data_IF_420193553003
#
_entry.id   IF_420193553003
#
_cell.length_a   1.000
_cell.length_b   1.000
_cell.length_c   1.000
_cell.angle_alpha   90.00
_cell.angle_beta   90.00
_cell.angle_gamma   90.00
#
_symmetry.space_group_name_H-M   'P 1'
#
loop_
_entity.id
_entity.type
_entity.pdbx_description
1 polymer ?
#
# COMPACT_ATOMS: atom_id res chain seq x y z
N UNK A 1 16.28 -2.34 -10.71
CA UNK A 1 14.82 -1.76 -10.39
C UNK A 1 13.73 -0.67 -9.69
N UNK A 2 15.09 0.28 -9.20
CA UNK A 2 15.11 1.94 -8.19
C UNK A 2 15.31 2.60 -9.43
N UNK A 3 16.58 2.65 -10.43
CA UNK A 3 17.27 3.16 -11.34
C UNK A 3 18.17 3.11 -10.82
N UNK A 4 18.77 4.31 -11.51
CA UNK A 4 20.36 5.10 -11.31
C UNK A 4 19.91 6.22 -10.41
N UNK A 5 21.44 6.68 -9.61
CA UNK A 5 20.80 7.41 -8.49
C UNK A 5 20.86 8.87 -9.20
N UNK A 6 21.11 9.45 -10.10
CA UNK A 6 20.75 10.21 -11.04
C UNK A 6 19.34 10.42 -11.23
N UNK A 7 18.07 11.65 -11.04
CA UNK A 7 16.95 11.34 -11.37
C UNK A 7 16.78 12.12 -12.54
N UNK A 8 17.31 11.90 -13.82
CA UNK A 8 16.37 12.14 -15.19
C UNK A 8 14.94 11.60 -14.75
N UNK A 9 13.91 12.37 -14.74
CA UNK A 9 12.61 11.45 -15.02
C UNK A 9 12.40 10.35 -15.95
N UNK A 10 13.08 10.20 -17.03
CA UNK A 10 13.06 9.44 -18.16
C UNK A 10 13.79 7.83 -17.56
N UNK A 11 14.94 8.39 -16.78
CA UNK A 11 15.44 6.77 -16.05
C UNK A 11 15.18 6.24 -15.17
N UNK A 12 13.91 6.56 -14.41
CA UNK A 12 13.68 6.66 -13.43
C UNK A 12 13.26 4.65 -13.12
N UNK A 13 13.52 4.19 -12.25
CA UNK A 13 13.27 2.53 -12.73
C UNK A 13 11.53 1.88 -12.53
N UNK A 14 11.86 0.77 -12.42
CA UNK A 14 10.40 0.12 -12.18
C UNK A 14 9.50 0.59 -10.98
N UNK A 15 10.29 0.62 -9.61
CA UNK A 15 10.05 0.89 -8.40
C UNK A 15 9.04 2.16 -8.48
N UNK A 16 9.90 3.11 -8.29
CA UNK A 16 9.45 4.64 -8.43
C UNK A 16 8.02 4.92 -9.75
N UNK A 17 8.18 4.27 -10.68
CA UNK A 17 7.51 4.46 -11.97
C UNK A 17 6.10 3.68 -11.55
N UNK A 18 5.81 2.35 -10.32
CA UNK A 18 4.98 1.71 -10.13
C UNK A 18 4.12 2.91 -9.36
N UNK A 19 4.95 2.93 -8.46
CA UNK A 19 4.76 3.61 -7.06
C UNK A 19 3.84 4.77 -7.53
N UNK A 20 4.53 5.88 -8.39
CA UNK A 20 3.71 6.81 -9.16
C UNK A 20 2.23 6.24 -9.63
N UNK A 21 2.10 5.39 -10.12
CA UNK A 21 1.07 5.23 -10.83
C UNK A 21 -0.06 4.47 -9.36
N UNK A 22 0.66 4.01 -8.46
CA UNK A 22 -0.54 3.52 -7.54
C UNK A 22 -1.10 5.00 -6.62
N UNK A 23 -0.24 6.06 -6.29
CA UNK A 23 -0.72 6.87 -6.16
C UNK A 23 -1.86 7.63 -7.34
N UNK A 24 -1.68 7.52 -8.09
CA UNK A 24 -2.34 8.67 -9.47
C UNK A 24 -3.41 7.96 -9.34
N UNK A 25 -3.87 6.50 -9.16
CA UNK A 25 -4.80 5.51 -10.00
C UNK A 25 -6.12 5.60 -8.31
N UNK A 26 -5.29 6.08 -7.29
CA UNK A 26 -5.56 5.70 -6.07
C UNK A 26 -6.55 7.37 -5.55
N UNK A 27 -6.16 8.24 -6.26
CA UNK A 27 -6.78 9.70 -6.46
C UNK A 27 -7.75 9.79 -7.22
N UNK A 28 -7.56 9.35 -8.57
CA UNK A 28 -8.44 8.68 -9.64
C UNK A 28 -10.01 7.91 -9.09
N UNK A 29 -9.57 6.82 -8.16
CA UNK A 29 -10.56 6.29 -7.86
C UNK A 29 -11.45 6.79 -6.47
N UNK A 30 -10.85 7.60 -5.96
CA UNK A 30 -11.11 8.79 -4.62
C UNK A 30 -12.00 9.47 -5.37
N UNK A 31 -11.70 9.89 -6.63
CA UNK A 31 -12.77 10.92 -7.17
C UNK A 31 -13.76 10.06 -7.94
N UNK A 32 -13.76 9.08 -8.38
CA UNK A 32 -14.89 8.20 -8.65
C UNK A 32 -15.64 7.67 -7.66
N UNK A 33 -14.82 7.81 -6.04
CA UNK A 33 -15.62 7.78 -5.06
C UNK A 33 -17.39 7.40 -5.35
N UNK A 34 -18.04 6.41 -5.25
CA UNK A 34 -19.49 6.23 -5.38
C UNK A 34 -20.23 6.02 -6.94
N UNK A 35 -20.05 5.00 -7.08
CA UNK A 35 -21.22 4.86 -8.20
C UNK A 35 -21.54 3.46 -8.04
N UNK A 36 -21.38 2.74 -6.45
CA UNK A 36 -22.12 2.02 -5.68
C UNK A 36 -23.41 2.28 -5.24
N UNK A 37 -24.54 2.71 -6.07
CA UNK A 37 -25.78 3.43 -5.52
C UNK A 37 -26.55 1.98 -5.31
N UNK A 38 -26.26 1.86 -4.22
CA UNK A 38 -27.51 1.27 -3.13
C UNK A 38 -28.75 1.86 -2.93
N UNK A 39 -29.63 1.40 -4.32
CA UNK A 39 -30.91 2.07 -3.88
C UNK A 39 -31.84 1.41 -3.51
N UNK A 40 -31.81 1.87 -1.67
CA UNK A 40 -32.42 1.14 -0.71
C UNK A 40 -34.01 2.09 -1.22
N UNK A 41 -34.91 0.50 -2.00
CA UNK A 41 -35.86 1.06 -1.99
C UNK A 41 -36.79 1.25 -0.88
N UNK A 42 -36.97 2.77 -0.84
CA UNK A 42 -37.56 3.62 0.10
C UNK A 42 -39.25 3.54 -0.28
N UNK A 43 -40.07 2.79 -0.42
CA UNK A 43 -41.31 3.07 -0.27
C UNK A 43 -41.60 3.53 1.57
N UNK A 44 -41.53 5.03 1.34
CA UNK A 44 -42.60 5.76 2.04
C UNK A 44 -41.63 7.13 2.00
N UNK A 45 -42.19 7.50 1.18
CA UNK A 45 -42.48 9.43 0.95
C UNK A 45 -41.54 10.74 1.55
N UNK A 46 -40.22 10.16 2.33
CA UNK A 46 -39.52 11.54 3.22
C UNK A 46 -38.23 11.39 2.30
N UNK A 47 -38.15 12.66 1.46
CA UNK A 47 -37.02 13.04 1.19
C UNK A 47 -35.54 13.05 2.42
N UNK A 48 -34.68 11.91 1.89
CA UNK A 48 -33.31 12.24 2.74
C UNK A 48 -32.17 11.95 1.85
N UNK A 49 -31.94 13.71 1.58
CA UNK A 49 -30.63 13.30 0.64
C UNK A 49 -29.78 12.28 0.95
N UNK A 50 -28.65 11.34 0.08
CA UNK A 50 -28.24 10.48 -0.04
C UNK A 50 -26.97 11.06 0.97
N UNK A 51 -26.77 10.49 2.14
CA UNK A 51 -25.79 10.73 3.01
C UNK A 51 -24.30 10.70 2.20
N UNK A 52 -23.68 11.57 1.67
CA UNK A 52 -22.37 11.24 1.45
C UNK A 52 -21.73 10.58 2.22
N UNK A 53 -21.05 9.42 1.96
CA UNK A 53 -20.38 8.18 2.80
C UNK A 53 -18.91 9.30 2.72
N UNK A 54 -18.09 8.75 3.74
CA UNK A 54 -16.58 9.16 3.89
C UNK A 54 -15.54 9.42 3.09
N UNK A 55 -15.53 9.95 2.30
CA UNK A 55 -14.00 9.82 1.40
C UNK A 55 -13.09 8.56 1.69
N UNK A 56 -13.16 7.79 0.63
CA UNK A 56 -12.29 6.14 0.95
C UNK A 56 -10.86 6.48 1.20
N UNK A 57 -10.65 6.99 1.82
CA UNK A 57 -8.42 7.32 1.99
C UNK A 57 -8.25 5.65 2.08
N UNK A 58 -7.03 6.15 0.54
CA UNK A 58 -6.23 4.95 0.54
C UNK A 58 -5.35 5.01 1.76
N UNK A 59 -4.87 4.24 2.44
CA UNK A 59 -3.39 3.70 3.24
C UNK A 59 -2.52 2.99 2.39
N UNK A 60 -1.30 3.64 2.43
CA UNK A 60 -0.49 3.28 1.74
C UNK A 60 0.99 2.56 2.96
N UNK A 61 0.94 1.22 2.63
CA UNK A 61 2.66 0.66 4.01
C UNK A 61 3.26 0.21 3.23
N UNK A 62 4.98 0.63 3.10
CA UNK A 62 5.77 -0.05 2.36
C UNK A 62 6.67 -0.60 3.26
N UNK A 63 7.60 -1.80 2.28
CA UNK A 63 8.27 -1.87 3.02
C UNK A 63 9.39 -2.66 2.42
N UNK A 64 10.71 -2.67 2.86
CA UNK A 64 11.73 -3.09 2.16
C UNK A 64 12.97 -3.96 2.41
N UNK A 65 12.83 -5.16 2.03
CA UNK A 65 14.13 -6.37 2.75
C UNK A 65 15.20 -6.68 1.59
N UNK A 66 15.78 -7.37 2.17
CA UNK A 66 16.90 -8.08 1.54
C UNK A 66 17.25 -9.54 1.40
N UNK A 67 17.18 -10.56 0.47
CA UNK A 67 17.51 -12.03 0.83
C UNK A 67 18.78 -12.11 0.38
N UNK A 68 19.98 -12.78 1.20
CA UNK A 68 20.82 -13.18 0.98
C UNK A 68 21.82 -14.19 1.52
N UNK A 69 21.77 -15.02 0.91
CA UNK A 69 22.39 -16.44 1.41
C UNK A 69 21.44 -16.85 2.57
N UNK A 70 20.04 -17.00 1.93
CA UNK A 70 18.76 -17.51 2.92
C UNK A 70 18.75 -17.15 4.12
N UNK A 71 19.05 -15.84 4.24
CA UNK A 71 19.18 -14.60 5.46
C UNK A 71 18.05 -13.73 5.04
N UNK A 72 17.06 -13.48 5.41
CA UNK A 72 16.43 -11.98 5.76
C UNK A 72 16.69 -10.42 6.33
N UNK A 73 17.02 -9.72 5.85
CA UNK A 73 17.31 -8.33 6.38
C UNK A 73 16.81 -7.33 6.26
N UNK A 74 16.31 -6.46 7.38
CA UNK A 74 15.50 -5.38 6.86
C UNK A 74 16.13 -4.34 6.62
N UNK A 75 15.73 -3.32 5.55
CA UNK A 75 16.57 -2.49 4.97
C UNK A 75 16.06 -1.40 4.91
N UNK A 76 14.84 -1.05 5.91
CA UNK A 76 14.29 0.52 6.33
C UNK A 76 15.13 0.44 7.86
N UNK A 77 15.58 0.07 8.56
CA UNK A 77 16.33 -0.73 10.00
C UNK A 77 17.44 0.04 9.57
N UNK A 78 17.31 1.05 10.29
CA UNK A 78 18.92 2.03 10.87
C UNK A 78 19.65 1.07 12.02
N UNK A 79 18.66 0.06 12.53
CA UNK A 79 19.80 -0.98 13.59
C UNK A 79 19.32 -2.36 13.47
N UNK A 80 19.78 -2.77 12.68
CA UNK A 80 19.42 -4.86 12.64
C UNK A 80 19.10 -5.18 13.88
N UNK A 81 20.21 -4.67 15.12
CA UNK A 81 19.95 -5.46 16.29
C UNK A 81 19.31 -5.65 17.27
N UNK A 82 17.80 -4.57 16.77
CA UNK A 82 16.65 -4.73 17.38
C UNK A 82 15.88 -5.26 16.81
N UNK A 83 15.75 -5.36 15.79
CA UNK A 83 15.02 -6.39 14.65
C UNK A 83 15.20 -7.85 15.44
N UNK A 84 14.15 -8.61 15.65
CA UNK A 84 14.15 -10.04 15.84
C UNK A 84 14.48 -10.52 14.80
N UNK A 85 14.61 -11.96 15.09
CA UNK A 85 14.61 -13.02 13.39
C UNK A 85 13.59 -13.02 12.71
N UNK A 86 13.73 -12.34 11.45
CA UNK A 86 12.73 -12.12 10.30
C UNK A 86 12.78 -13.90 9.30
N UNK A 87 11.84 -14.20 9.65
CA UNK A 87 11.17 -15.61 9.15
C UNK A 87 10.03 -15.54 8.14
N UNK A 88 9.96 -15.78 6.88
CA UNK A 88 8.98 -15.81 5.95
C UNK A 88 7.46 -17.19 6.87
N UNK A 89 6.24 -16.37 7.01
CA UNK A 89 5.30 -16.91 7.54
C UNK A 89 4.26 -17.13 6.92
N UNK A 90 3.39 -18.72 6.60
CA UNK A 90 2.25 -17.99 6.37
C UNK A 90 0.92 -17.46 7.51
N UNK A 91 0.17 -17.00 6.94
CA UNK A 91 -1.09 -15.83 7.66
C UNK A 91 -1.93 -16.94 7.91
N UNK A 92 -2.43 -18.20 6.92
CA UNK A 92 -3.47 -19.39 7.92
C UNK A 92 -2.59 -20.13 7.06
N UNK A 93 -3.54 -21.36 7.72
CA UNK A 93 -2.90 -22.53 6.44
C UNK A 93 -4.09 -22.74 5.36
N UNK A 94 -5.28 -21.97 5.60
CA UNK A 94 -6.04 -21.88 4.54
C UNK A 94 -5.71 -20.23 3.41
N UNK A 95 -4.99 -19.86 3.77
CA UNK A 95 -4.89 -18.64 2.71
C UNK A 95 -3.08 -18.89 2.16
N UNK A 96 -2.58 -18.37 1.29
CA UNK A 96 -1.42 -18.56 0.00
C UNK A 96 -0.79 -17.40 0.79
N UNK A 97 -1.41 -16.62 1.49
CA UNK A 97 -0.70 -15.31 1.87
C UNK A 97 0.53 -15.33 3.00
N UNK A 98 1.45 -14.69 2.94
CA UNK A 98 2.92 -14.72 3.43
C UNK A 98 2.90 -13.24 4.01
N UNK A 99 3.72 -13.25 5.97
CA UNK A 99 3.72 -12.76 5.95
C UNK A 99 5.37 -12.80 6.42
N UNK A 100 5.96 -11.62 7.05
CA UNK A 100 7.18 -11.45 7.76
C UNK A 100 7.30 -10.83 9.23
N UNK A 101 6.93 -11.55 10.12
CA UNK A 101 7.02 -11.21 11.68
C UNK A 101 8.37 -10.38 11.60
N UNK A 102 8.59 -8.99 12.25
CA UNK A 102 8.93 -8.37 13.19
C UNK A 102 9.66 -7.14 11.21
N UNK A 103 8.97 -7.65 10.38
CA UNK A 103 9.47 -6.82 9.12
C UNK A 103 9.19 -5.06 9.65
N UNK A 104 9.48 -4.30 9.37
CA UNK A 104 9.24 -2.55 9.59
C UNK A 104 8.86 -2.49 8.33
N UNK A 105 7.07 -1.81 9.22
CA UNK A 105 6.23 -1.52 7.80
C UNK A 105 6.34 -0.06 8.15
N UNK A 106 6.49 0.93 6.76
CA UNK A 106 6.49 2.37 7.26
C UNK A 106 5.39 2.75 6.12
N UNK A 107 4.11 3.07 7.28
CA UNK A 107 3.01 3.98 6.17
C UNK A 107 3.97 5.25 5.22
N UNK A 108 4.08 5.52 3.93
CA UNK A 108 3.54 5.94 2.87
C UNK A 108 2.65 6.88 2.46
N UNK A 109 2.94 7.95 2.28
CA UNK A 109 1.28 9.03 2.30
C UNK A 109 2.12 9.67 1.12
N UNK A 110 3.27 9.63 0.23
CA UNK A 110 3.59 10.39 -1.21
C UNK A 110 4.64 9.27 -1.91
N UNK A 111 4.59 9.73 -3.22
CA UNK A 111 5.36 8.73 -4.06
C UNK A 111 6.94 9.09 -3.91
N UNK A 112 7.47 10.53 -2.62
CA UNK A 112 8.81 10.48 -3.18
C UNK A 112 9.28 10.38 -1.23
N UNK A 113 8.36 9.65 -1.18
CA UNK A 113 8.61 8.78 0.47
C UNK A 113 8.92 7.51 0.15
#
# INVERSE_FOLDING_TARGET
MEGPDHPAPEAAGVIPRAVRRIFETSHEMEAKGWQNQEWTLGLLGLFSEPRPSPPTQYQFTANFLEIYNESLRDLLVLRPEQNGELEIRRVSQFTEELHVPNLSCVPVSSEEE
#
